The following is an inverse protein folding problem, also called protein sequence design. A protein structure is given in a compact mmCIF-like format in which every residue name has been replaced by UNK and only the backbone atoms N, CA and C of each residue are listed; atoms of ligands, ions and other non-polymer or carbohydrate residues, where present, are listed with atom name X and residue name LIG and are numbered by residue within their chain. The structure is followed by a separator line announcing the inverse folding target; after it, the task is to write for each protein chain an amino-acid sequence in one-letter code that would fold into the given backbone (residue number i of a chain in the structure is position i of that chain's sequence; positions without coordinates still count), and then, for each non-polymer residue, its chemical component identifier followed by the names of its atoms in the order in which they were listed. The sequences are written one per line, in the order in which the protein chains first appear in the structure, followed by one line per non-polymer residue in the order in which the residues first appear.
data_IF_621036545486
#
_entry.id   IF_621036545486
#
_cell.length_a   1.000
_cell.length_b   1.000
_cell.length_c   1.000
_cell.angle_alpha   90.00
_cell.angle_beta   90.00
_cell.angle_gamma   90.00
#
_symmetry.space_group_name_H-M   'P 1'
#
loop_
_entity.id
_entity.type
_entity.pdbx_description
1 polymer ?
#
# COMPACT_ATOMS: atom_id res chain seq x y z
N UNK A 1 34.79 9.95 -16.30
CA UNK A 1 33.71 10.48 -15.31
C UNK A 1 34.44 9.76 -14.06
N UNK A 2 34.68 10.63 -13.06
CA UNK A 2 34.88 9.39 -12.05
C UNK A 2 34.51 9.21 -10.57
N UNK A 3 33.12 9.89 -10.95
CA UNK A 3 31.99 9.92 -9.65
C UNK A 3 30.90 8.83 -10.13
N UNK A 4 30.77 7.92 -11.41
CA UNK A 4 29.46 6.84 -11.73
C UNK A 4 29.08 6.12 -10.12
N UNK A 5 30.78 5.09 -9.92
CA UNK A 5 30.27 4.17 -9.02
C UNK A 5 29.47 4.32 -7.61
N UNK A 6 30.59 5.84 -7.03
CA UNK A 6 29.78 6.35 -6.08
C UNK A 6 28.23 6.77 -6.16
N UNK A 7 28.31 7.30 -7.29
CA UNK A 7 26.67 8.19 -7.56
C UNK A 7 25.51 6.73 -7.85
N UNK A 8 25.73 5.65 -8.25
CA UNK A 8 25.39 4.02 -8.10
C UNK A 8 25.21 3.72 -7.04
N UNK A 9 25.53 3.48 -6.26
CA UNK A 9 26.35 3.33 -4.92
C UNK A 9 25.00 3.97 -3.71
N UNK A 10 24.93 5.01 -4.40
CA UNK A 10 24.14 6.09 -3.36
C UNK A 10 22.97 5.94 -3.70
N UNK A 11 22.47 5.68 -5.06
CA UNK A 11 20.87 5.19 -5.63
C UNK A 11 20.87 4.17 -5.33
N UNK A 12 21.63 2.41 -4.86
CA UNK A 12 21.34 1.51 -4.43
C UNK A 12 21.01 1.61 -2.52
N UNK A 13 21.70 2.85 -2.21
CA UNK A 13 21.47 2.56 -0.71
C UNK A 13 20.15 3.57 -0.17
N UNK A 14 19.50 4.61 -1.71
CA UNK A 14 18.53 5.32 -0.93
C UNK A 14 17.31 4.24 -1.57
N UNK A 15 17.50 3.24 -2.51
CA UNK A 15 16.26 2.49 -3.09
C UNK A 15 16.49 1.29 -1.41
N UNK A 16 17.35 1.30 -0.90
CA UNK A 16 17.10 0.18 0.22
C UNK A 16 16.26 0.53 1.55
N UNK A 17 16.50 1.70 1.55
CA UNK A 17 15.63 2.62 2.57
C UNK A 17 14.49 2.46 2.41
N UNK A 18 14.30 2.87 0.98
CA UNK A 18 12.92 3.46 0.62
C UNK A 18 12.24 1.80 0.57
N UNK A 19 12.75 0.88 0.16
CA UNK A 19 11.98 -0.25 0.50
C UNK A 19 11.80 -0.55 1.50
N UNK A 20 12.56 -0.41 2.89
CA UNK A 20 12.63 -0.61 3.99
C UNK A 20 11.39 0.13 4.67
N UNK A 21 11.14 1.78 4.03
CA UNK A 21 10.14 2.66 4.48
C UNK A 21 8.76 2.02 4.02
N UNK A 22 8.69 1.25 2.46
CA UNK A 22 7.16 0.69 1.82
C UNK A 22 6.85 -0.67 2.95
N UNK A 23 7.87 -1.23 3.35
CA UNK A 23 7.49 -2.34 4.10
C UNK A 23 6.77 -1.91 5.29
N UNK A 24 7.28 -0.53 5.92
CA UNK A 24 6.50 -0.37 7.06
C UNK A 24 5.16 0.75 6.79
N UNK A 25 4.72 0.77 5.62
CA UNK A 25 3.58 1.59 5.24
C UNK A 25 2.73 0.77 5.86
N UNK A 26 1.75 1.48 6.44
CA UNK A 26 1.03 0.67 7.69
C UNK A 26 -0.85 0.54 6.61
N UNK A 27 -1.45 -0.31 6.74
CA UNK A 27 -2.60 -0.99 6.31
C UNK A 27 -2.40 -1.47 4.26
N UNK A 28 -1.34 -1.42 4.32
CA UNK A 28 -0.87 -1.43 2.96
C UNK A 28 -0.43 -2.97 2.76
N UNK A 29 -1.35 -3.61 1.87
CA UNK A 29 -1.02 -5.14 1.56
C UNK A 29 -0.04 -5.08 1.43
N UNK A 30 0.50 -6.48 0.94
CA UNK A 30 1.95 -7.29 0.54
C UNK A 30 1.72 -7.08 -0.41
N UNK A 31 0.64 -7.27 -1.61
CA UNK A 31 0.74 -6.66 -3.14
C UNK A 31 0.71 -5.60 -3.59
N UNK A 32 0.34 -4.75 -2.58
CA UNK A 32 0.28 -3.08 -2.78
C UNK A 32 2.10 -2.51 -2.32
N UNK A 33 2.61 -3.08 -1.64
CA UNK A 33 4.02 -3.19 -1.14
C UNK A 33 4.83 -3.70 -2.08
N UNK A 34 4.89 -4.52 -2.10
CA UNK A 34 5.74 -5.15 -4.03
C UNK A 34 5.26 -4.86 -5.23
N UNK A 35 3.59 -3.93 -5.42
CA UNK A 35 3.97 -2.93 -6.54
C UNK A 35 4.71 -1.70 -6.27
N UNK A 36 4.90 -0.90 -4.91
CA UNK A 36 6.04 -0.34 -4.62
C UNK A 36 7.07 0.04 -5.20
N UNK A 37 7.77 -0.99 -4.45
CA UNK A 37 9.08 -1.94 -4.25
C UNK A 37 10.03 -1.97 -5.71
N UNK A 38 8.59 -2.83 -7.17
CA UNK A 38 9.20 -2.87 -8.51
C UNK A 38 8.73 -1.31 -9.37
N UNK A 39 7.73 -0.37 -8.53
CA UNK A 39 8.22 0.68 -9.11
C UNK A 39 9.80 1.53 -8.32
N UNK A 40 10.10 0.81 -7.29
CA UNK A 40 12.00 1.52 -6.65
C UNK A 40 12.24 0.86 -7.62
N UNK A 41 12.39 -0.24 -8.21
CA UNK A 41 14.08 -1.17 -8.90
C UNK A 41 13.42 -0.05 -10.50
N UNK A 42 12.45 0.09 -10.93
CA UNK A 42 12.72 0.75 -12.18
C UNK A 42 13.33 2.07 -12.19
N UNK A 43 12.50 3.02 -10.79
CA UNK A 43 13.19 4.24 -10.60
C UNK A 43 15.12 4.08 -10.20
N UNK A 44 15.64 3.01 -10.04
CA UNK A 44 16.85 2.68 -9.45
C UNK A 44 17.47 2.36 -10.83
N UNK A 45 16.35 1.57 -11.90
CA UNK A 45 17.11 0.95 -13.26
C UNK A 45 17.52 2.46 -14.48
N UNK A 46 16.39 3.46 -13.97
CA UNK A 46 16.63 4.82 -14.91
C UNK A 46 17.84 5.51 -14.34
N UNK A 47 17.85 5.68 -13.01
CA UNK A 47 18.41 6.70 -12.49
C UNK A 47 20.21 5.91 -13.01
N UNK A 48 20.42 4.84 -12.81
CA UNK A 48 21.83 3.92 -13.62
C UNK A 48 21.97 4.30 -14.33
N UNK A 49 21.26 4.70 -15.66
CA UNK A 49 21.16 4.55 -16.82
C UNK A 49 21.45 6.07 -17.58
N UNK A 50 20.92 7.43 -16.41
CA UNK A 50 21.49 8.38 -16.74
C UNK A 50 22.51 8.83 -16.22
N UNK A 51 23.11 7.96 -15.01
CA UNK A 51 24.70 7.68 -14.58
C UNK A 51 25.62 7.53 -15.40
N UNK A 52 25.41 6.70 -16.28
CA UNK A 52 25.67 6.10 -17.09
C UNK A 52 26.10 7.00 -18.51
N UNK A 53 24.64 7.67 -18.64
CA UNK A 53 25.08 8.33 -19.82
C UNK A 53 25.84 9.76 -19.69
N UNK A 54 25.82 10.39 -18.23
CA UNK A 54 26.44 11.24 -18.32
C UNK A 54 28.28 11.31 -18.53
N UNK A 55 28.25 12.38 -18.95
CA UNK A 55 30.00 12.39 -19.73
C UNK A 55 30.78 13.65 -18.75
N UNK A 56 30.07 14.06 -17.65
CA UNK A 56 30.74 14.75 -17.19
C UNK A 56 30.34 14.31 -15.63
N UNK A 57 31.09 15.28 -14.20
CA UNK A 57 31.21 14.58 -13.08
C UNK A 57 29.77 15.59 -12.43
N UNK A 58 29.11 16.69 -13.72
CA UNK A 58 28.14 17.54 -12.48
C UNK A 58 26.64 16.79 -13.49
N UNK A 59 26.82 15.83 -14.55
CA UNK A 59 25.89 15.68 -15.11
C UNK A 59 25.43 14.34 -14.48
N UNK A 60 26.76 13.29 -13.31
CA UNK A 60 26.55 12.46 -12.90
C UNK A 60 26.05 12.76 -11.20
N UNK A 61 26.32 13.98 -10.70
CA UNK A 61 25.69 14.48 -9.53
C UNK A 61 24.49 14.85 -10.06
N UNK A 62 23.76 15.43 -11.11
CA UNK A 62 22.32 15.78 -11.44
C UNK A 62 21.71 14.33 -11.74
N UNK A 63 22.43 13.52 -12.09
CA UNK A 63 21.21 12.56 -12.58
C UNK A 63 21.32 11.76 -11.42
N UNK A 64 22.46 11.58 -10.47
CA UNK A 64 22.56 11.10 -9.02
C UNK A 64 20.81 11.63 -8.33
N UNK A 65 20.87 12.74 -8.12
CA UNK A 65 19.91 13.85 -7.22
C UNK A 65 18.47 13.26 -8.14
N UNK A 66 18.27 13.37 -9.49
CA UNK A 66 17.07 13.23 -10.32
C UNK A 66 16.68 11.91 -9.60
N UNK A 67 17.57 10.93 -9.16
CA UNK A 67 17.09 9.58 -9.10
C UNK A 67 16.69 9.17 -8.13
N UNK A 68 17.51 9.89 -6.78
CA UNK A 68 17.27 9.97 -5.50
C UNK A 68 16.06 10.23 -5.28
N UNK A 69 15.50 11.45 -5.96
CA UNK A 69 13.97 12.20 -5.63
C UNK A 69 13.05 11.66 -6.19
N UNK A 70 13.13 10.68 -7.64
CA UNK A 70 12.47 10.16 -7.90
C UNK A 70 11.92 8.81 -7.04
N UNK A 71 13.24 8.20 -6.98
CA UNK A 71 12.84 6.66 -5.38
C UNK A 71 12.25 7.34 -4.33
N UNK A 72 12.47 7.97 -3.97
CA UNK A 72 12.01 8.86 -2.33
C UNK A 72 10.41 9.62 -3.04
N UNK A 73 9.76 9.83 -4.20
CA UNK A 73 8.74 9.52 -3.97
C UNK A 73 7.47 8.68 -4.43
N UNK A 74 8.42 7.08 -4.73
CA UNK A 74 7.55 6.26 -4.81
C UNK A 74 6.53 5.86 -3.29
N UNK A 75 5.59 5.45 -3.42
CA UNK A 75 4.79 5.05 -2.31
C UNK A 75 3.92 3.99 -2.56
N UNK A 76 3.41 3.48 -1.68
CA UNK A 76 2.01 1.83 -1.72
C UNK A 76 1.23 2.94 -2.11
N UNK A 77 0.13 2.59 -3.32
CA UNK A 77 -0.92 2.74 -2.83
C UNK A 77 -1.84 1.76 -2.25
N UNK A 78 -2.50 2.85 -0.88
CA UNK A 78 -3.15 1.77 -0.11
C UNK A 78 -4.59 2.28 0.10
N UNK A 79 -5.28 0.70 -0.51
CA UNK A 79 -7.22 0.91 -0.93
C UNK A 79 -7.44 0.10 -0.40
N UNK A 80 -6.85 -1.45 -0.64
CA UNK A 80 -7.38 -2.53 -0.33
C UNK A 80 -8.35 -3.41 0.92
N UNK A 81 -7.61 -2.84 2.12
CA UNK A 81 -8.10 -2.77 3.48
C UNK A 81 -8.94 -2.21 3.51
N UNK A 82 -9.40 -1.17 3.09
CA UNK A 82 -10.80 0.20 3.11
C UNK A 82 -11.44 -0.51 2.63
N UNK A 83 -11.35 -0.84 0.98
CA UNK A 83 -12.26 -1.57 0.04
C UNK A 83 -13.20 -2.30 0.74
N UNK A 84 -12.71 -3.56 1.38
CA UNK A 84 -12.74 -4.53 1.95
C UNK A 84 -13.70 -4.49 3.37
N UNK A 85 -13.52 -3.29 4.14
CA UNK A 85 -14.13 -2.56 5.19
C UNK A 85 -15.63 -2.17 4.82
N UNK A 86 -15.37 -1.17 3.52
CA UNK A 86 -16.97 -1.16 2.75
C UNK A 86 -17.74 -1.78 2.42
N UNK A 87 -17.30 -2.83 1.49
CA UNK A 87 -18.12 -4.10 1.52
C UNK A 87 -18.63 -4.82 2.15
N UNK A 88 -18.03 -4.88 3.67
CA UNK A 88 -18.49 -5.62 4.72
C UNK A 88 -19.54 -4.84 5.51
N UNK A 89 -19.68 -3.54 5.27
CA UNK A 89 -20.41 -2.60 5.90
C UNK A 89 -21.92 -2.74 5.08
N UNK A 90 -21.56 -2.90 3.98
CA UNK A 90 -22.68 -2.65 2.95
C UNK A 90 -23.43 -3.87 2.94
N UNK A 91 -22.60 -5.55 2.83
CA UNK A 91 -23.45 -6.38 3.04
C UNK A 91 -24.15 -6.37 4.32
N UNK A 92 -23.70 -5.65 4.86
CA UNK A 92 -24.11 -6.20 6.74
C UNK A 92 -25.67 -5.62 6.56
N UNK A 93 -25.35 -3.80 6.22
CA UNK A 93 -26.42 -2.99 6.25
C UNK A 93 -27.93 -3.75 5.37
N UNK A 94 -27.62 -4.49 4.42
CA UNK A 94 -28.28 -5.01 3.59
C UNK A 94 -29.08 -6.69 4.23
N UNK A 95 -27.83 -7.04 4.91
CA UNK A 95 -28.56 -8.10 5.90
C UNK A 95 -29.32 -7.85 6.85
N UNK A 96 -29.40 -6.53 7.66
CA UNK A 96 -30.27 -6.34 8.98
C UNK A 96 -31.68 -5.90 7.84
N UNK A 97 -31.53 -4.56 7.20
CA UNK A 97 -32.71 -4.96 6.39
C UNK A 97 -33.75 -6.27 6.05
N UNK A 98 -33.21 -7.52 5.67
CA UNK A 98 -33.59 -8.55 5.29
C UNK A 98 -34.38 -8.62 6.74
N UNK A 99 -33.41 -8.95 7.95
CA UNK A 99 -33.72 -9.28 9.05
C UNK A 99 -34.94 -8.28 9.52
N UNK A 100 -34.91 -6.95 9.43
CA UNK A 100 -36.08 -6.50 9.40
C UNK A 100 -37.62 -6.62 8.70
N UNK A 101 -37.34 -6.78 7.67
CA UNK A 101 -38.77 -7.41 7.07
C UNK A 101 -38.51 -8.66 7.36
N UNK A 102 -38.10 -9.69 7.99
CA UNK A 102 -38.64 -10.96 8.51
C UNK A 102 -40.12 -10.94 8.78
N UNK A 103 -40.95 -11.68 8.38
CA UNK A 103 -42.07 -11.82 8.84
C UNK A 103 -42.10 -12.63 10.59
N UNK A 104 -43.42 -12.06 10.86
CA UNK A 104 -43.73 -13.29 12.38
C UNK A 104 -42.73 -13.18 12.94
N UNK A 105 -41.29 -12.62 13.21
CA UNK A 105 -40.14 -12.57 14.31
C UNK A 105 -40.58 -11.56 15.36
N UNK A 106 -40.39 -11.68 16.53
CA UNK A 106 -40.55 -10.51 17.49
C UNK A 106 -39.37 -9.28 17.04
N UNK A 107 -39.94 -8.19 17.78
CA UNK A 107 -38.34 -7.47 17.79
C UNK A 107 -37.34 -7.47 18.45
N UNK A 108 -37.31 -8.55 19.45
CA UNK A 108 -35.84 -9.02 20.39
C UNK A 108 -35.48 -10.43 19.69
N UNK A 109 -36.53 -11.04 18.82
CA UNK A 109 -35.50 -12.37 18.03
C UNK A 109 -34.68 -11.11 16.39
N UNK A 110 -35.21 -9.96 16.16
CA UNK A 110 -34.77 -9.49 15.04
C UNK A 110 -33.41 -8.62 15.40
N UNK A 111 -33.43 -7.99 16.71
CA UNK A 111 -32.60 -7.53 17.91
C UNK A 111 -31.23 -8.22 17.89
N UNK A 112 -31.42 -9.40 18.24
CA UNK A 112 -30.62 -10.46 18.77
C UNK A 112 -29.29 -10.89 16.99
N UNK A 113 -30.22 -11.11 16.48
CA UNK A 113 -30.13 -11.50 14.79
C UNK A 113 -29.04 -10.51 14.24
N UNK A 114 -29.34 -8.90 14.79
CA UNK A 114 -28.45 -7.77 14.06
C UNK A 114 -27.22 -7.49 15.23
N UNK A 115 -27.42 -8.12 16.29
CA UNK A 115 -26.37 -7.99 17.06
C UNK A 115 -25.33 -9.01 16.76
N UNK A 116 -25.89 -10.40 16.43
CA UNK A 116 -24.76 -11.29 15.26
C UNK A 116 -24.37 -10.93 13.96
N UNK A 117 -25.02 -10.32 13.39
CA UNK A 117 -24.33 -9.38 12.18
C UNK A 117 -23.48 -8.56 12.44
N UNK A 118 -23.85 -7.68 13.62
CA UNK A 118 -22.60 -6.51 14.38
C UNK A 118 -21.16 -7.40 14.71
N UNK A 119 -21.33 -8.84 15.36
CA UNK A 119 -20.16 -9.47 16.07
C UNK A 119 -19.55 -10.12 14.53
N UNK A 120 -20.18 -10.46 13.94
CA UNK A 120 -19.40 -11.24 12.52
C UNK A 120 -18.78 -9.85 11.53
N UNK A 121 -19.07 -8.28 11.75
CA UNK A 121 -18.50 -7.38 10.66
C UNK A 121 -17.59 -7.36 12.10
N UNK A 122 -17.67 -7.10 13.02
CA UNK A 122 -16.40 -6.70 13.82
C UNK A 122 -15.01 -7.53 13.90
N UNK A 123 -15.69 -9.25 14.02
CA UNK A 123 -14.26 -10.02 13.69
C UNK A 123 -14.02 -9.99 12.21
N UNK A 124 -14.79 -9.84 11.02
CA UNK A 124 -13.98 -9.47 9.57
C UNK A 124 -13.58 -8.26 9.74
N UNK A 125 -13.72 -7.61 10.31
CA UNK A 125 -12.94 -5.80 10.23
C UNK A 125 -11.81 -6.37 10.57
N UNK A 126 -10.93 -7.01 11.99
CA UNK A 126 -10.66 -7.05 13.14
C UNK A 126 -9.12 -7.79 12.24
N UNK A 127 -9.93 -9.33 11.39
CA UNK A 127 -8.92 -9.98 10.93
C UNK A 127 -8.67 -9.34 9.31
N UNK A 128 -9.24 -8.31 8.87
CA UNK A 128 -8.75 -7.61 7.72
C UNK A 128 -7.70 -6.40 8.56
N UNK A 129 -7.86 -6.25 9.30
CA UNK A 129 -6.65 -5.01 10.62
C UNK A 129 -5.20 -5.96 10.48
N UNK A 130 -5.27 -7.15 10.59
CA UNK A 130 -4.38 -7.98 11.13
C UNK A 130 -3.46 -8.79 10.10
N UNK A 131 -4.56 -8.79 8.81
CA UNK A 131 -3.51 -9.29 7.49
C UNK A 131 -2.58 -8.72 7.30
#
# INVERSE_FOLDING_TARGET
VVKKDEAKTAIDKAAEAKKAEIDQTPNATDEEKAAAKAKVDEAVNNAKASIDQATNNNGVDTAKSEGTDAINHVQPVVVKKDEAKVAINKAAEAKKAEIDQTPNATDEEKAAAKAKVDEAVTTAKNAIDQA
#
